data_IF_231508269131
#
_entry.id   IF_231508269131
#
_cell.length_a   1.000
_cell.length_b   1.000
_cell.length_c   1.000
_cell.angle_alpha   90.00
_cell.angle_beta   90.00
_cell.angle_gamma   90.00
#
_symmetry.space_group_name_H-M   'P 1'
#
loop_
_entity.id
_entity.type
_entity.pdbx_description
1 polymer ?
#
# COMPACT_ATOMS: atom_id res chain seq x y z
N UNK A 1 37.24 12.49 -24.06
CA UNK A 1 36.15 13.62 -23.80
C UNK A 1 34.79 12.60 -23.02
N UNK A 2 34.36 13.76 -22.36
CA UNK A 2 33.23 13.05 -21.06
C UNK A 2 32.37 12.74 -21.45
N UNK A 3 31.63 11.90 -21.07
CA UNK A 3 30.42 11.60 -21.00
C UNK A 3 30.29 11.78 -19.84
N UNK A 4 28.47 12.43 -20.24
CA UNK A 4 27.89 12.71 -19.25
C UNK A 4 27.03 12.07 -18.62
N UNK A 5 26.88 10.95 -17.51
CA UNK A 5 25.53 10.29 -17.15
C UNK A 5 24.78 11.75 -16.78
N UNK A 6 23.63 11.72 -17.56
CA UNK A 6 22.55 12.76 -17.29
C UNK A 6 21.85 11.32 -15.86
N UNK A 7 21.76 12.02 -14.59
CA UNK A 7 20.55 12.00 -13.78
C UNK A 7 19.71 11.74 -13.79
N UNK A 8 19.06 10.43 -13.83
CA UNK A 8 17.32 10.55 -14.30
C UNK A 8 16.70 10.53 -12.80
N UNK A 9 16.06 11.86 -12.54
CA UNK A 9 15.47 12.11 -11.60
C UNK A 9 14.00 10.84 -11.13
N UNK A 10 14.41 10.07 -10.04
CA UNK A 10 13.49 9.00 -9.86
C UNK A 10 12.16 9.77 -9.27
N UNK A 11 10.94 9.74 -10.09
CA UNK A 11 9.67 9.73 -9.61
C UNK A 11 9.04 8.29 -8.91
N UNK A 12 8.98 8.98 -7.66
CA UNK A 12 8.34 8.00 -7.13
C UNK A 12 6.78 7.82 -7.28
N UNK A 13 6.22 6.52 -7.98
CA UNK A 13 4.67 6.56 -8.01
C UNK A 13 4.34 7.03 -6.49
N UNK A 14 3.71 7.98 -6.32
CA UNK A 14 2.62 8.32 -5.48
C UNK A 14 1.06 7.44 -5.19
N UNK A 15 1.38 6.38 -6.15
CA UNK A 15 -0.19 5.56 -6.11
C UNK A 15 0.15 4.34 -5.47
N UNK A 16 -0.01 4.26 -4.38
CA UNK A 16 0.19 3.29 -2.96
C UNK A 16 -0.93 2.01 -3.56
N UNK A 17 -0.37 0.97 -3.53
CA UNK A 17 -1.07 -1.06 -3.89
C UNK A 17 -1.83 -0.53 -2.87
N UNK A 18 -3.30 -0.46 -2.80
CA UNK A 18 -3.99 -1.28 -1.82
C UNK A 18 -3.91 -2.25 -1.02
N UNK A 19 -3.63 -2.51 -0.22
CA UNK A 19 -3.40 -3.90 0.58
C UNK A 19 -4.15 -4.43 0.09
N UNK A 20 -3.58 -5.87 -0.38
CA UNK A 20 -4.67 -7.42 -0.39
C UNK A 20 -5.12 -7.39 0.84
N UNK A 21 -6.60 -7.42 0.67
CA UNK A 21 -7.48 -7.84 1.65
C UNK A 21 -6.91 -8.77 2.80
N UNK A 22 -5.86 -8.32 3.93
CA UNK A 22 -5.51 -9.16 4.50
C UNK A 22 -6.36 -10.09 5.43
N UNK A 23 -7.21 -11.33 5.46
CA UNK A 23 -8.35 -12.03 6.08
C UNK A 23 -7.47 -12.01 7.24
N UNK A 24 -8.15 -10.98 8.07
CA UNK A 24 -7.45 -11.17 9.95
C UNK A 24 -8.82 -11.45 10.44
N UNK A 25 -8.02 -12.73 10.89
CA UNK A 25 -9.13 -14.32 11.80
C UNK A 25 -9.73 -13.19 13.19
N UNK A 26 -11.10 -12.83 13.20
CA UNK A 26 -12.04 -12.60 14.01
C UNK A 26 -12.06 -12.80 15.50
N UNK A 27 -11.99 -12.26 15.88
CA UNK A 27 -11.73 -11.86 17.49
C UNK A 27 -11.99 -10.71 18.11
N UNK A 28 -13.77 -10.20 17.90
CA UNK A 28 -14.62 -9.72 18.50
C UNK A 28 -15.86 -9.67 17.97
N UNK A 29 -16.60 -10.55 18.23
CA UNK A 29 -18.46 -9.94 17.66
C UNK A 29 -18.51 -9.24 18.35
N UNK A 30 -18.69 -8.09 18.10
CA UNK A 30 -19.12 -6.68 18.30
C UNK A 30 -20.41 -7.14 16.99
N UNK A 31 -21.53 -7.31 17.94
CA UNK A 31 -23.64 -7.42 17.24
C UNK A 31 -23.50 -6.18 16.38
N UNK A 32 -22.73 -5.55 15.31
CA UNK A 32 -22.89 -4.67 14.38
C UNK A 32 -24.28 -5.08 13.43
N UNK A 33 -25.42 -3.91 12.91
CA UNK A 33 -26.45 -3.88 13.18
C UNK A 33 -25.64 -4.33 11.18
N UNK A 34 -26.06 -4.72 10.43
CA UNK A 34 -26.13 -5.16 8.78
C UNK A 34 -26.19 -4.12 7.94
N UNK A 35 -25.28 -3.18 7.89
CA UNK A 35 -25.42 -1.90 7.15
C UNK A 35 -26.27 -1.77 6.13
N UNK A 36 -27.43 -1.25 5.95
CA UNK A 36 -27.93 -1.55 4.94
C UNK A 36 -28.05 -0.69 3.76
N UNK A 37 -27.80 0.44 3.69
CA UNK A 37 -27.59 1.86 2.50
C UNK A 37 -26.32 2.68 2.59
N UNK A 38 -26.11 3.32 1.77
CA UNK A 38 -24.85 4.11 1.60
C UNK A 38 -24.94 4.88 2.54
N UNK A 39 -25.92 5.85 3.05
CA UNK A 39 -25.90 6.53 4.50
C UNK A 39 -25.39 6.05 5.75
N UNK A 40 -26.34 4.87 6.02
CA UNK A 40 -25.72 4.31 7.17
C UNK A 40 -24.07 3.46 7.39
N UNK A 41 -23.46 3.22 6.15
CA UNK A 41 -22.36 3.25 6.26
C UNK A 41 -21.66 4.07 5.88
N UNK A 42 -21.64 5.51 5.36
CA UNK A 42 -21.40 7.16 5.68
C UNK A 42 -21.42 7.54 7.02
N UNK A 43 -22.29 7.42 7.66
CA UNK A 43 -22.59 7.21 9.02
C UNK A 43 -21.69 6.62 10.02
N UNK A 44 -21.56 5.60 10.06
CA UNK A 44 -20.71 4.86 10.40
C UNK A 44 -19.02 5.41 10.84
N UNK A 45 -18.94 5.46 9.62
CA UNK A 45 -17.55 6.10 9.46
C UNK A 45 -17.39 7.52 9.76
N UNK A 46 -18.57 8.57 9.49
CA UNK A 46 -18.48 9.95 10.13
C UNK A 46 -18.37 9.65 11.29
N UNK A 47 -18.56 9.12 12.32
CA UNK A 47 -19.00 8.73 13.67
C UNK A 47 -17.36 8.29 14.45
N UNK A 48 -16.90 7.74 13.44
CA UNK A 48 -15.35 6.80 13.65
C UNK A 48 -14.09 8.40 13.57
N UNK A 49 -14.90 9.35 12.62
CA UNK A 49 -13.92 10.30 12.12
C UNK A 49 -14.16 11.41 13.06
N UNK A 50 -15.58 11.59 13.56
CA UNK A 50 -15.74 12.57 14.63
C UNK A 50 -15.51 12.18 16.38
N UNK A 51 -14.79 10.97 16.27
CA UNK A 51 -14.47 10.06 17.57
C UNK A 51 -12.89 10.08 17.57
N UNK A 52 -12.51 10.01 16.41
CA UNK A 52 -10.87 9.56 16.64
C UNK A 52 -10.12 10.89 15.84
N UNK A 53 -10.20 11.98 14.81
CA UNK A 53 -9.58 12.80 14.20
C UNK A 53 -8.99 13.95 14.78
N UNK A 54 -10.23 14.31 15.59
CA UNK A 54 -9.58 15.44 16.81
C UNK A 54 -8.60 15.44 17.57
N UNK A 55 -7.79 13.73 17.16
CA UNK A 55 -7.30 13.69 18.65
C UNK A 55 -5.83 12.95 18.37
N UNK A 56 -5.39 13.24 16.36
CA UNK A 56 -4.24 12.77 15.95
C UNK A 56 -3.22 13.32 16.15
N UNK A 57 -3.30 14.47 17.13
CA UNK A 57 -1.91 15.71 17.45
C UNK A 57 -1.16 14.68 18.81
N UNK A 58 -2.21 13.62 18.90
CA UNK A 58 -1.52 13.32 20.21
C UNK A 58 -0.74 11.62 19.90
N UNK A 59 -0.92 11.24 18.79
CA UNK A 59 -0.51 10.16 18.31
C UNK A 59 0.99 10.88 17.26
N UNK A 60 0.60 11.78 16.61
CA UNK A 60 1.89 12.46 16.10
C UNK A 60 1.81 13.95 16.30
N UNK A 61 2.45 14.80 16.77
CA UNK A 61 2.08 16.42 17.15
C UNK A 61 1.95 17.48 16.16
N UNK A 62 2.63 16.94 14.63
CA UNK A 62 2.11 17.76 13.84
C UNK A 62 0.49 17.23 12.96
N UNK A 63 0.13 16.05 13.50
CA UNK A 63 -0.89 16.04 12.73
C UNK A 63 -2.71 16.28 13.12
N UNK A 64 -2.95 17.22 12.41
CA UNK A 64 -4.31 17.80 12.57
C UNK A 64 -5.46 17.51 11.17
N UNK A 65 -5.93 16.16 11.88
CA UNK A 65 -6.51 15.60 10.85
C UNK A 65 -8.30 16.52 10.53
N UNK A 66 -8.27 17.45 11.78
CA UNK A 66 -9.50 18.29 11.60
C UNK A 66 -9.41 19.47 10.47
N UNK A 67 -8.47 19.44 9.98
CA UNK A 67 -8.49 20.51 8.27
C UNK A 67 -9.02 19.06 7.21
N UNK A 68 -9.26 17.96 7.45
CA UNK A 68 -9.15 16.99 6.51
C UNK A 68 -10.89 17.18 5.74
N UNK A 69 -11.31 16.69 5.18
CA UNK A 69 -12.57 15.99 4.46
C UNK A 69 -12.46 14.90 4.05
N UNK A 70 -12.85 14.01 4.01
CA UNK A 70 -13.56 12.56 3.55
C UNK A 70 -14.55 12.66 2.34
N UNK A 71 -14.23 12.54 1.20
CA UNK A 71 -15.46 12.72 -0.07
C UNK A 71 -15.71 11.02 -0.24
N UNK A 72 -16.97 10.68 0.21
CA UNK A 72 -16.56 8.95 -0.10
C UNK A 72 -17.84 8.59 -0.89
N UNK A 73 -17.55 8.07 -2.07
CA UNK A 73 -17.99 7.57 -2.75
C UNK A 73 -18.93 6.02 -2.69
N UNK A 74 -20.10 5.75 -2.94
CA UNK A 74 -20.65 4.94 -3.22
C UNK A 74 -21.19 4.37 -4.33
N UNK A 75 -20.85 3.31 -4.98
CA UNK A 75 -20.67 2.88 -6.04
C UNK A 75 -21.44 1.85 -6.53
N UNK A 76 -22.41 1.63 -7.45
CA UNK A 76 -23.33 0.80 -8.13
C UNK A 76 -22.94 -0.20 -9.07
N UNK A 77 -21.99 0.36 -9.61
CA UNK A 77 -20.81 -0.44 -10.96
C UNK A 77 -19.36 0.79 -10.78
N UNK A 78 -18.50 0.25 -11.43
CA UNK A 78 -17.09 0.90 -11.81
C UNK A 78 -17.56 2.19 -12.71
N UNK A 79 -17.42 3.56 -11.41
CA UNK A 79 -17.16 4.92 -12.70
C UNK A 79 -19.41 5.21 -11.98
N UNK A 80 -19.92 4.66 -11.78
CA UNK A 80 -21.98 4.58 -11.28
C UNK A 80 -21.84 5.19 -9.90
N UNK A 81 -21.81 6.37 -9.85
CA UNK A 81 -22.02 6.76 -8.43
C UNK A 81 -23.64 6.61 -8.09
N UNK A 82 -23.82 6.14 -6.99
CA UNK A 82 -24.96 5.83 -6.44
C UNK A 82 -25.36 7.11 -5.48
N UNK A 83 -24.32 7.27 -4.74
CA UNK A 83 -24.04 8.43 -3.56
C UNK A 83 -23.18 8.72 -3.33
N UNK A 84 -22.98 9.81 -2.53
CA UNK A 84 -21.64 10.83 -2.26
C UNK A 84 -21.60 11.45 -1.17
N UNK A 85 -20.66 11.41 -0.42
CA UNK A 85 -20.93 12.27 1.15
C UNK A 85 -19.62 12.82 1.50
N UNK A 86 -19.39 13.97 1.66
CA UNK A 86 -18.70 14.75 2.64
C UNK A 86 -18.50 14.71 4.32
N UNK A 87 -17.64 14.38 4.31
CA UNK A 87 -17.55 13.92 5.78
C UNK A 87 -16.28 14.30 6.94
N UNK A 88 -16.08 15.39 7.57
CA UNK A 88 -15.42 15.88 8.50
C UNK A 88 -15.63 15.89 9.77
N UNK A 89 -14.75 16.31 10.79
CA UNK A 89 -14.97 15.74 11.99
C UNK A 89 -16.15 16.79 12.95
N UNK A 90 -17.14 17.32 12.13
CA UNK A 90 -18.03 17.98 12.46
C UNK A 90 -19.40 17.38 12.15
N UNK A 91 -19.56 16.65 11.05
CA UNK A 91 -20.22 15.77 10.61
C UNK A 91 -20.29 15.51 9.65
N UNK A 92 -21.37 14.44 8.90
CA UNK A 92 -21.62 14.27 7.60
C UNK A 92 -22.99 15.00 6.55
N UNK A 93 -22.26 15.29 4.87
CA UNK A 93 -23.09 16.02 4.22
C UNK A 93 -23.43 14.96 3.15
N UNK A 94 -24.56 14.73 2.31
CA UNK A 94 -24.74 13.75 1.18
C UNK A 94 -24.64 15.28 0.08
N UNK A 95 -23.60 14.97 -0.82
CA UNK A 95 -23.17 15.74 -1.78
C UNK A 95 -24.28 15.18 -3.22
N UNK A 96 -24.65 16.66 -3.95
CA UNK A 96 -25.28 16.58 -4.92
C UNK A 96 -23.93 16.35 -6.24
N UNK A 97 -25.00 16.03 -7.60
CA UNK A 97 -23.84 15.71 -8.33
C UNK A 97 -22.97 16.94 -8.82
N UNK A 98 -23.50 18.25 -8.77
CA UNK A 98 -23.38 19.61 -9.37
C UNK A 98 -21.80 19.82 -7.58
N UNK A 99 -21.80 18.98 -6.68
CA UNK A 99 -20.85 19.71 -5.34
C UNK A 99 -19.55 18.31 -5.71
N UNK A 100 -19.59 17.44 -6.69
CA UNK A 100 -18.35 16.86 -6.39
C UNK A 100 -18.16 16.70 -8.51
N UNK A 101 -18.61 17.29 -9.19
CA UNK A 101 -18.60 17.11 -10.43
C UNK A 101 -16.77 17.41 -11.14
N UNK A 102 -16.25 18.31 -9.67
CA UNK A 102 -14.90 18.61 -10.22
C UNK A 102 -13.98 17.26 -9.95
N UNK A 103 -13.95 16.49 -9.38
CA UNK A 103 -13.49 15.56 -8.69
C UNK A 103 -13.67 13.98 -9.40
N UNK A 104 -12.32 13.70 -9.79
CA UNK A 104 -12.30 12.31 -10.03
C UNK A 104 -12.63 11.08 -9.51
N UNK A 105 -13.69 10.15 -9.82
CA UNK A 105 -14.28 9.60 -8.84
C UNK A 105 -13.14 8.28 -8.73
N UNK A 106 -12.13 8.26 -7.70
CA UNK A 106 -11.62 7.09 -7.44
C UNK A 106 -11.90 5.55 -7.95
N UNK A 107 -11.95 4.56 -8.51
CA UNK A 107 -11.88 3.55 -9.07
C UNK A 107 -12.33 2.57 -7.65
N UNK A 108 -12.81 1.52 -8.25
CA UNK A 108 -13.18 0.59 -6.84
C UNK A 108 -12.49 0.51 -6.22
N UNK A 109 -12.72 0.47 -4.51
CA UNK A 109 -11.83 0.77 -3.47
C UNK A 109 -10.85 1.58 -3.42
N UNK A 110 -10.82 2.55 -4.48
CA UNK A 110 -9.79 3.28 -4.46
C UNK A 110 -9.87 4.59 -4.08
N UNK A 111 -8.41 5.50 -3.69
CA UNK A 111 -8.57 6.31 -2.92
C UNK A 111 -7.99 7.34 -3.98
N UNK A 112 -7.66 9.18 -3.80
CA UNK A 112 -7.35 9.89 -4.47
C UNK A 112 -6.89 11.06 -3.48
N UNK A 113 -5.93 11.38 -3.26
CA UNK A 113 -5.76 13.12 -3.29
C UNK A 113 -6.12 14.34 -3.64
N UNK A 114 -6.81 15.08 -2.91
CA UNK A 114 -7.82 16.01 -3.81
C UNK A 114 -8.03 17.16 -2.79
N UNK A 115 -8.45 18.37 -3.44
CA UNK A 115 -8.59 19.54 -2.68
C UNK A 115 -9.77 19.66 -2.53
N UNK A 116 -10.55 19.74 -1.57
CA UNK A 116 -12.66 19.51 -0.93
C UNK A 116 -12.51 20.79 -0.63
N UNK A 117 -13.85 22.01 -1.49
CA UNK A 117 -14.20 23.23 -1.04
C UNK A 117 -12.54 23.90 -0.32
N UNK A 118 -11.49 23.96 -1.03
CA UNK A 118 -10.36 24.41 -0.98
C UNK A 118 -9.85 23.69 0.50
N UNK A 119 -9.94 22.85 1.15
CA UNK A 119 -9.42 22.36 1.96
C UNK A 119 -8.34 20.46 1.42
N UNK A 120 -7.48 20.57 1.70
CA UNK A 120 -7.02 19.41 1.50
C UNK A 120 -7.66 18.13 2.11
N UNK A 121 -8.07 17.03 1.26
CA UNK A 121 -9.45 16.50 1.23
C UNK A 121 -8.86 14.90 0.69
N UNK A 122 -9.36 13.51 1.31
CA UNK A 122 -9.49 12.64 0.53
C UNK A 122 -10.50 12.22 -0.43
N UNK A 123 -10.62 11.25 -1.53
CA UNK A 123 -11.74 10.99 -2.08
C UNK A 123 -11.51 9.53 -1.98
N UNK A 124 -12.31 8.44 -1.62
CA UNK A 124 -12.54 7.18 -1.81
C UNK A 124 -14.13 6.95 -2.45
N UNK A 125 -14.05 5.55 -2.68
CA UNK A 125 -14.76 5.03 -3.56
C UNK A 125 -15.11 3.14 -2.73
N UNK A 126 -15.96 3.12 -2.85
CA UNK A 126 -16.53 1.92 -1.86
C UNK A 126 -17.73 1.18 -2.70
N UNK A 127 -17.86 0.04 -3.38
CA UNK A 127 -19.01 -1.17 -4.13
C UNK A 127 -20.11 -1.01 -3.11
N UNK A 128 -21.21 -0.53 -3.47
CA UNK A 128 -22.53 -0.75 -2.59
C UNK A 128 -22.88 -2.36 -1.94
N UNK A 129 -21.83 -3.53 -3.13
CA UNK A 129 -22.12 -5.07 -2.38
C UNK A 129 -21.06 -5.27 -1.08
N UNK A 130 -19.92 -3.90 -0.86
CA UNK A 130 -19.04 -4.46 -0.11
C UNK A 130 -19.70 -3.65 1.36
N UNK A 131 -20.42 -2.71 1.46
CA UNK A 131 -20.54 -1.69 2.19
C UNK A 131 -21.65 -2.51 3.51
N UNK A 132 -22.07 -4.19 3.21
CA UNK A 132 -22.94 -4.94 3.83
C UNK A 132 -21.98 -5.63 4.93
N UNK A 133 -20.31 -5.94 4.29
CA UNK A 133 -20.04 -6.39 5.21
C UNK A 133 -19.08 -5.47 6.49
N UNK A 134 -18.89 -6.38 7.57
CA UNK A 134 -18.76 -5.78 8.93
C UNK A 134 -17.53 -4.88 8.88
N UNK A 135 -16.55 -5.59 8.22
CA UNK A 135 -15.20 -5.28 8.23
C UNK A 135 -14.84 -3.54 7.20
N UNK A 136 -15.62 -3.83 6.40
CA UNK A 136 -15.43 -2.72 5.39
C UNK A 136 -15.76 -1.20 6.30
N UNK A 137 -16.09 -1.05 6.69
CA UNK A 137 -16.63 -0.28 7.82
C UNK A 137 -15.05 0.39 8.21
N UNK A 138 -14.49 -0.73 9.32
CA UNK A 138 -13.35 -0.39 9.64
C UNK A 138 -12.37 -0.29 8.50
N UNK A 139 -12.22 -1.08 7.67
CA UNK A 139 -11.01 -1.20 6.45
C UNK A 139 -11.16 0.38 5.98
N UNK A 140 -11.89 0.81 4.94
CA UNK A 140 -11.84 2.28 4.88
C UNK A 140 -11.97 3.17 6.01
N UNK A 141 -12.42 3.35 6.99
CA UNK A 141 -12.23 4.49 7.76
C UNK A 141 -10.53 4.71 8.01
N UNK A 142 -9.96 3.54 8.29
CA UNK A 142 -8.05 2.93 8.58
C UNK A 142 -7.34 3.20 7.39
N UNK A 143 -8.19 2.67 5.78
CA UNK A 143 -7.15 2.97 4.63
C UNK A 143 -7.46 5.07 4.65
N UNK A 144 -8.52 5.30 4.95
CA UNK A 144 -8.73 7.19 5.05
C UNK A 144 -7.19 7.62 5.73
N UNK A 145 -7.57 6.86 7.24
CA UNK A 145 -6.61 7.66 7.85
C UNK A 145 -5.05 7.25 7.89
N UNK A 146 -4.73 6.15 7.11
CA UNK A 146 -3.76 5.99 6.61
C UNK A 146 -2.75 6.78 5.34
N UNK A 147 -4.17 6.87 4.56
CA UNK A 147 -3.30 7.28 3.58
C UNK A 147 -3.18 8.99 3.39
N UNK A 148 -4.03 10.00 4.34
CA UNK A 148 -3.79 10.97 4.79
C UNK A 148 -2.44 11.34 5.40
N UNK A 149 -2.04 10.07 6.05
CA UNK A 149 -0.14 10.30 6.10
C UNK A 149 0.83 10.85 5.35
N UNK A 150 0.67 10.06 4.28
CA UNK A 150 1.41 9.72 2.78
C UNK A 150 0.99 10.82 2.15
N UNK A 151 -0.09 11.13 1.88
CA UNK A 151 -0.63 12.51 1.23
C UNK A 151 -0.27 13.78 1.91
N UNK A 152 -0.06 13.66 3.27
CA UNK A 152 -0.05 15.32 3.55
C UNK A 152 0.45 15.25 5.30
N UNK A 153 1.42 14.19 5.59
CA UNK A 153 2.48 14.32 6.73
C UNK A 153 3.64 13.62 6.32
N UNK A 154 3.79 13.20 5.62
CA UNK A 154 5.08 12.79 5.17
C UNK A 154 6.09 13.28 4.24
N UNK A 155 5.87 14.84 3.62
CA UNK A 155 6.14 15.18 2.59
C UNK A 155 7.31 15.80 2.69
N UNK A 156 8.37 16.21 4.10
CA UNK A 156 9.65 16.53 4.10
C UNK A 156 10.64 15.60 4.54
N UNK A 157 9.77 14.08 4.14
CA UNK A 157 10.90 12.88 4.12
C UNK A 157 12.10 12.49 3.67
N UNK A 158 13.81 12.54 4.69
CA UNK A 158 14.45 12.45 3.80
C UNK A 158 14.20 10.56 3.31
N UNK A 159 14.51 10.59 1.51
CA UNK A 159 14.68 9.10 1.27
C UNK A 159 16.08 8.89 1.44
N UNK A 160 16.02 7.46 1.86
CA UNK A 160 17.23 6.62 2.51
C UNK A 160 17.92 6.51 1.14
N UNK A 161 16.92 6.17 0.15
CA UNK A 161 17.74 5.67 -1.19
C UNK A 161 16.75 6.50 -2.04
N UNK A 162 17.67 7.03 -3.20
CA UNK A 162 17.00 7.98 -4.65
C UNK A 162 16.44 6.45 -5.70
N UNK A 163 16.83 5.07 -5.17
CA UNK A 163 16.39 4.06 -6.36
C UNK A 163 15.35 3.04 -5.46
N UNK A 164 15.28 3.77 -4.07
CA UNK A 164 13.96 3.01 -3.90
C UNK A 164 13.07 1.77 -4.53
N UNK A 165 12.63 0.65 -4.58
CA UNK A 165 11.76 -0.07 -5.30
C UNK A 165 11.03 -1.04 -4.15
N UNK A 166 9.72 -0.62 -4.65
CA UNK A 166 8.60 -1.97 -3.92
C UNK A 166 9.08 -3.50 -4.24
N UNK A 167 9.75 -3.92 -5.17
CA UNK A 167 9.99 -4.84 -5.77
C UNK A 167 10.85 -5.48 -5.34
N UNK A 168 10.76 -7.20 -4.71
CA UNK A 168 11.45 -8.05 -4.29
C UNK A 168 12.02 -8.71 -5.45
N UNK A 169 12.98 -9.35 -5.06
CA UNK A 169 14.17 -10.13 -6.29
C UNK A 169 13.07 -11.54 -6.50
N UNK A 170 12.91 -12.24 -7.43
CA UNK A 170 12.20 -13.42 -8.10
C UNK A 170 12.97 -14.71 -7.66
N UNK A 171 13.10 -15.34 -7.42
CA UNK A 171 12.78 -15.99 -6.60
C UNK A 171 12.61 -15.28 -4.94
N UNK A 172 11.65 -15.62 -4.39
CA UNK A 172 11.90 -15.12 -3.02
C UNK A 172 12.74 -15.98 -2.49
N UNK A 173 13.90 -15.13 -1.79
CA UNK A 173 14.42 -16.11 -0.38
C UNK A 173 13.66 -16.16 1.18
N UNK A 174 13.54 -17.38 1.42
CA UNK A 174 13.10 -17.28 3.15
C UNK A 174 13.89 -16.71 4.03
N UNK A 175 15.27 -16.48 3.81
CA UNK A 175 16.30 -16.05 5.01
C UNK A 175 16.04 -14.55 5.07
N UNK A 176 15.95 -13.89 4.74
CA UNK A 176 15.80 -12.01 5.20
C UNK A 176 14.43 -11.98 5.50
N UNK A 177 13.61 -12.98 5.24
CA UNK A 177 12.09 -12.50 5.85
C UNK A 177 12.07 -13.39 7.36
N UNK A 178 12.85 -14.52 7.26
CA UNK A 178 12.85 -15.49 8.61
C UNK A 178 13.16 -14.36 9.99
N UNK A 179 14.37 -13.37 9.08
CA UNK A 179 15.04 -12.25 10.26
C UNK A 179 14.03 -11.41 10.51
N UNK A 180 13.45 -10.70 9.65
CA UNK A 180 12.61 -9.77 9.97
C UNK A 180 11.18 -10.60 10.62
N UNK A 181 10.68 -11.66 10.37
CA UNK A 181 9.54 -12.28 11.41
C UNK A 181 10.40 -12.45 13.05
N UNK A 182 11.73 -12.96 13.05
CA UNK A 182 12.35 -12.77 14.23
C UNK A 182 12.16 -11.27 15.09
N UNK A 183 12.64 -10.12 14.29
CA UNK A 183 12.69 -9.03 14.81
C UNK A 183 10.83 -9.05 15.07
N UNK A 184 9.94 -8.91 14.58
CA UNK A 184 8.37 -8.75 14.51
C UNK A 184 8.42 -9.41 15.97
N UNK A 185 8.63 -10.99 16.43
CA UNK A 185 8.32 -11.77 17.09
C UNK A 185 8.66 -11.10 18.25
N UNK A 186 10.14 -11.06 18.34
CA UNK A 186 10.95 -9.91 20.10
C UNK A 186 9.91 -8.65 19.90
N UNK A 187 9.51 -7.68 18.70
CA UNK A 187 9.27 -6.89 19.43
C UNK A 187 7.60 -7.23 19.70
N UNK A 188 7.06 -8.12 20.00
CA UNK A 188 5.79 -8.28 19.88
C UNK A 188 5.58 -8.59 21.80
N UNK A 189 6.99 -9.71 21.72
CA UNK A 189 7.48 -10.03 23.07
C UNK A 189 7.53 -8.91 23.88
N UNK A 190 8.78 -7.91 23.40
CA UNK A 190 8.70 -6.57 24.18
C UNK A 190 8.04 -6.03 24.58
N UNK A 191 6.63 -5.98 23.89
CA UNK A 191 5.43 -5.07 23.95
C UNK A 191 4.76 -5.95 24.98
N UNK A 192 4.58 -7.25 25.09
CA UNK A 192 3.62 -7.97 25.85
C UNK A 192 4.18 -7.99 26.97
N UNK A 193 5.38 -7.87 27.29
CA UNK A 193 6.11 -8.43 28.49
C UNK A 193 6.80 -7.34 28.79
N UNK A 194 6.51 -6.11 29.55
CA UNK A 194 7.40 -4.99 30.18
C UNK A 194 8.56 -5.45 30.94
N UNK A 195 8.68 -6.20 31.80
CA UNK A 195 9.72 -6.86 32.88
C UNK A 195 10.65 -7.04 31.90
N UNK A 196 10.61 -8.15 30.65
CA UNK A 196 11.30 -8.66 29.86
C UNK A 196 11.80 -7.49 29.14
N UNK A 197 11.62 -6.70 28.78
CA UNK A 197 11.88 -5.77 27.49
C UNK A 197 13.05 -5.38 27.19
N UNK A 198 13.66 -5.22 27.55
CA UNK A 198 15.36 -5.13 27.53
C UNK A 198 15.73 -6.47 27.24
N UNK A 199 15.67 -7.78 27.33
CA UNK A 199 15.74 -8.84 26.88
C UNK A 199 15.61 -9.12 25.44
N UNK A 200 14.29 -9.09 25.06
CA UNK A 200 13.37 -9.06 23.93
C UNK A 200 14.02 -8.15 23.00
N UNK A 201 14.23 -6.71 23.33
CA UNK A 201 14.76 -5.77 22.71
C UNK A 201 16.20 -6.16 21.96
N UNK A 202 17.21 -6.99 23.15
CA UNK A 202 18.63 -7.04 22.73
C UNK A 202 18.45 -8.21 22.04
N UNK A 203 17.46 -9.39 21.75
CA UNK A 203 17.59 -9.83 20.66
C UNK A 203 16.60 -9.33 19.43
N UNK A 204 15.89 -8.26 19.08
CA UNK A 204 15.03 -7.78 18.25
C UNK A 204 16.64 -7.50 17.54
N UNK A 205 17.47 -6.81 18.01
CA UNK A 205 18.77 -6.15 17.89
C UNK A 205 19.92 -6.55 16.80
N UNK A 206 19.98 -8.33 17.58
CA UNK A 206 20.54 -9.05 16.70
C UNK A 206 20.39 -9.44 15.30
N UNK A 207 19.27 -9.47 15.51
CA UNK A 207 18.44 -9.89 14.17
C UNK A 207 18.33 -8.81 12.82
N UNK A 208 18.13 -7.61 13.33
CA UNK A 208 18.65 -6.15 12.92
C UNK A 208 19.77 -6.37 12.41
N UNK A 209 20.96 -6.67 13.35
CA UNK A 209 22.06 -6.30 12.65
C UNK A 209 22.75 -7.66 11.83
N UNK A 210 21.86 -9.17 12.05
CA UNK A 210 22.10 -9.81 10.74
C UNK A 210 21.28 -9.32 9.63
N UNK A 211 20.18 -9.09 9.68
CA UNK A 211 19.66 -8.57 8.50
C UNK A 211 20.44 -7.41 7.65
N UNK A 212 20.93 -5.96 8.29
CA UNK A 212 21.47 -5.48 7.89
C UNK A 212 22.95 -5.61 7.38
N UNK A 213 24.11 -7.21 8.04
CA UNK A 213 25.06 -7.51 7.24
C UNK A 213 24.93 -8.43 6.33
N UNK A 214 24.06 -9.22 6.76
CA UNK A 214 23.88 -10.07 5.29
C UNK A 214 22.98 -9.83 4.34
N UNK A 215 22.22 -8.74 4.30
CA UNK A 215 21.23 -8.50 3.51
C UNK A 215 21.35 -7.14 3.16
N UNK A 216 21.93 -6.35 3.14
CA UNK A 216 22.56 -5.21 3.17
C UNK A 216 21.47 -4.14 1.84
N UNK A 217 22.30 -4.93 0.74
CA UNK A 217 21.21 -4.04 -0.57
C UNK A 217 19.34 -4.25 -0.09
N UNK A 218 18.73 -4.77 0.22
CA UNK A 218 17.61 -5.38 0.72
C UNK A 218 17.18 -4.79 1.84
N UNK A 219 17.97 -4.26 2.71
CA UNK A 219 17.28 -3.79 3.77
C UNK A 219 17.87 -1.76 3.50
N UNK A 220 18.81 -1.73 2.75
CA UNK A 220 18.52 -0.25 1.64
C UNK A 220 17.89 0.27 0.54
N UNK A 221 17.21 -0.68 -0.10
CA UNK A 221 15.81 -0.96 -0.89
C UNK A 221 14.39 -0.63 -0.07
N UNK A 222 14.38 -1.44 0.96
CA UNK A 222 13.49 -1.41 1.65
C UNK A 222 12.91 -0.03 2.67
N UNK A 223 13.89 0.30 2.91
CA UNK A 223 14.19 1.42 4.25
C UNK A 223 12.81 2.21 3.81
N UNK A 224 13.07 2.79 2.86
CA UNK A 224 12.12 3.78 2.44
C UNK A 224 10.61 3.14 2.67
N UNK A 225 10.06 2.05 2.51
CA UNK A 225 8.80 1.16 2.52
C UNK A 225 9.08 1.32 3.92
N UNK A 226 10.07 0.89 4.78
CA UNK A 226 9.90 0.86 6.32
C UNK A 226 9.45 2.12 7.26
N UNK A 227 9.72 3.34 6.61
CA UNK A 227 9.47 4.16 6.94
C UNK A 227 8.47 4.91 6.68
N UNK A 228 7.70 4.58 5.61
CA UNK A 228 6.82 5.78 5.00
C UNK A 228 5.12 4.38 5.09
N UNK A 229 5.73 3.17 4.98
CA UNK A 229 4.41 2.12 5.33
C UNK A 229 4.09 1.84 6.82
N UNK A 230 5.76 2.01 8.19
CA UNK A 230 5.77 1.32 8.99
C UNK A 230 5.15 3.02 9.71
N UNK A 231 5.30 4.19 9.70
CA UNK A 231 4.67 5.19 9.95
C UNK A 231 3.02 5.33 10.27
N UNK A 232 2.59 5.45 8.77
CA UNK A 232 1.22 4.92 8.35
C UNK A 232 0.90 4.20 9.00
N UNK A 233 0.99 3.10 9.30
CA UNK A 233 0.61 1.84 9.63
C UNK A 233 0.40 1.91 11.46
N UNK A 234 1.61 2.17 11.98
CA UNK A 234 1.50 2.69 13.25
C UNK A 234 0.22 3.64 13.75
N UNK A 235 0.27 4.77 12.77
CA UNK A 235 -0.58 5.99 12.72
C UNK A 235 -2.04 5.19 12.71
N UNK A 236 -2.27 4.71 11.59
CA UNK A 236 -3.88 4.41 11.40
C UNK A 236 -4.07 2.99 12.56
N UNK A 237 -3.37 2.49 13.37
CA UNK A 237 -3.50 2.15 14.60
C UNK A 237 -4.24 2.59 15.58
N UNK A 238 -3.46 3.36 16.17
CA UNK A 238 -3.33 4.80 16.94
C UNK A 238 -4.96 4.88 16.63
N UNK A 239 -4.95 5.23 15.38
CA UNK A 239 -6.03 6.37 15.08
C UNK A 239 -7.36 5.91 15.23
N UNK A 240 -7.26 4.20 15.16
CA UNK A 240 -8.39 3.31 15.48
C UNK A 240 -9.00 3.33 17.30
N UNK A 241 -7.97 3.68 18.03
CA UNK A 241 -7.90 3.85 19.44
C UNK A 241 -8.37 5.28 19.68
N UNK A 242 -7.27 6.15 19.50
CA UNK A 242 -7.37 7.68 20.51
C UNK A 242 -8.50 8.21 20.67
N UNK A 243 -8.74 8.79 21.65
CA UNK A 243 -9.68 9.96 21.80
C UNK A 243 -9.09 11.25 22.96
N UNK A 244 -10.17 12.20 23.17
CA UNK A 244 -9.69 13.04 24.51
C UNK A 244 -9.25 12.73 25.43
N UNK A 245 -10.10 11.17 26.37
CA UNK A 245 -10.02 11.16 27.26
C UNK A 245 -9.45 9.37 28.39
N UNK A 246 -8.39 8.88 26.76
CA UNK A 246 -8.06 8.03 27.03
C UNK A 246 -6.68 8.14 28.11
N UNK A 247 -6.77 7.02 28.67
CA UNK A 247 -5.36 6.70 29.77
C UNK A 247 -4.07 6.08 28.96
N UNK A 248 -3.23 6.48 28.96
CA UNK A 248 -2.02 5.44 28.28
C UNK A 248 -2.23 3.92 28.45
N UNK A 249 -2.25 3.68 29.20
CA UNK A 249 -2.23 1.47 29.32
C UNK A 249 -3.76 1.43 28.84
N UNK A 250 -4.60 2.41 28.55
CA UNK A 250 -6.30 2.14 28.08
C UNK A 250 -5.67 1.73 26.33
N UNK A 251 -5.12 2.57 25.40
CA UNK A 251 -4.46 2.44 24.30
C UNK A 251 -3.21 1.60 24.31
N UNK A 252 -2.78 1.18 25.61
CA UNK A 252 -1.66 0.40 25.05
C UNK A 252 -2.32 -1.18 24.91
N UNK A 253 -3.40 -1.52 26.22
CA UNK A 253 -4.41 -2.61 26.08
C UNK A 253 -5.04 -2.68 24.52
N UNK A 254 -5.54 -1.87 24.29
CA UNK A 254 -6.52 -1.81 22.66
C UNK A 254 -5.65 -2.02 21.71
N UNK A 255 -4.10 -0.94 21.54
CA UNK A 255 -2.98 -1.38 20.25
C UNK A 255 -2.71 -2.99 20.85
N UNK A 256 -2.55 -3.55 21.70
CA UNK A 256 -2.49 -5.49 21.92
C UNK A 256 -3.11 -6.04 20.96
N UNK A 257 -4.37 -5.66 21.43
CA UNK A 257 -5.43 -6.41 20.60
C UNK A 257 -5.53 -6.25 19.00
N UNK A 258 -5.21 -5.21 18.82
CA UNK A 258 -5.06 -4.98 17.32
C UNK A 258 -3.96 -5.07 16.47
N UNK A 259 -2.88 -5.64 17.30
CA UNK A 259 -1.38 -5.83 16.51
C UNK A 259 -1.75 -7.15 16.31
N UNK A 260 -1.26 -7.69 14.88
CA UNK A 260 -1.31 -9.32 14.52
C UNK A 260 -0.58 -10.10 14.43
N UNK A 261 -0.73 -11.09 15.04
CA UNK A 261 0.02 -12.18 15.25
C UNK A 261 0.22 -13.28 14.25
N UNK A 262 -0.50 -13.61 13.67
CA UNK A 262 -0.37 -15.25 12.61
C UNK A 262 -0.84 -14.51 11.16
N UNK A 263 -0.79 -13.75 10.80
CA UNK A 263 -1.24 -13.55 9.12
C UNK A 263 0.03 -12.52 8.25
N UNK A 264 1.02 -13.83 9.01
CA UNK A 264 2.01 -13.50 7.56
C UNK A 264 2.22 -13.81 6.02
N UNK A 265 2.79 -12.30 5.30
CA UNK A 265 2.49 -12.40 4.06
C UNK A 265 3.83 -12.23 3.66
N UNK A 266 4.64 -13.10 2.54
CA UNK A 266 6.61 -13.19 2.57
C UNK A 266 6.33 -11.94 1.19
N UNK A 267 6.59 -10.58 2.17
CA UNK A 267 6.70 -9.19 1.10
C UNK A 267 7.01 -8.22 2.61
N UNK A 268 8.67 -7.94 1.86
CA UNK A 268 8.79 -6.79 2.42
C UNK A 268 8.13 -5.28 3.16
N UNK A 269 7.00 -5.02 2.09
CA UNK A 269 6.22 -4.04 2.29
C UNK A 269 5.34 -4.62 3.43
N UNK A 270 4.27 -5.83 2.84
CA UNK A 270 3.59 -6.31 4.10
C UNK A 270 4.02 -6.75 6.00
N UNK A 271 5.84 -6.81 5.38
CA UNK A 271 6.49 -6.93 6.58
C UNK A 271 6.47 -5.45 7.57
N UNK A 272 6.89 -4.43 6.46
CA UNK A 272 6.92 -3.07 6.86
C UNK A 272 6.02 -2.80 7.71
N UNK A 273 4.48 -3.01 7.42
CA UNK A 273 3.50 -2.81 8.42
C UNK A 273 3.62 -3.54 9.92
N UNK A 274 3.81 -4.50 10.18
CA UNK A 274 4.08 -5.05 11.35
C UNK A 274 4.86 -4.91 12.23
N UNK A 275 6.54 -4.69 11.44
CA UNK A 275 7.68 -4.10 11.88
C UNK A 275 7.36 -2.53 12.40
N UNK A 276 6.69 -1.79 11.65
CA UNK A 276 6.50 -0.67 11.83
C UNK A 276 5.53 -0.22 13.56
N UNK A 277 4.34 -0.69 12.97
CA UNK A 277 3.27 -0.37 14.00
C UNK A 277 4.03 -0.97 15.38
N UNK A 278 4.67 -2.21 15.73
CA UNK A 278 4.80 -1.97 17.17
C UNK A 278 6.51 -1.87 17.37
N UNK A 279 7.24 -1.41 16.61
CA UNK A 279 7.96 -0.95 16.60
C UNK A 279 7.93 0.86 17.17
N UNK A 280 6.70 1.41 16.33
CA UNK A 280 6.36 2.96 16.76
C UNK A 280 5.69 2.83 18.04
N UNK A 281 4.97 2.01 18.85
CA UNK A 281 4.79 1.35 19.75
C UNK A 281 5.49 1.03 21.04
N UNK A 282 6.39 1.07 20.96
CA UNK A 282 7.42 0.57 21.12
C UNK A 282 8.07 2.16 21.88
N UNK A 283 8.79 2.45 20.69
CA UNK A 283 9.39 3.73 20.86
C UNK A 283 8.58 4.98 20.99
N UNK A 284 7.35 5.19 21.61
CA UNK A 284 6.21 5.60 22.66
C UNK A 284 6.60 5.59 23.98
N UNK A 285 6.93 4.62 24.47
CA UNK A 285 7.29 4.16 25.98
C UNK A 285 8.60 4.31 26.15
N UNK A 286 9.23 3.94 25.13
CA UNK A 286 10.89 3.94 25.31
C UNK A 286 11.76 5.57 25.00
N UNK A 287 10.90 6.09 24.54
CA UNK A 287 11.75 7.63 24.06
C UNK A 287 10.52 8.56 23.35
N UNK A 288 9.75 9.19 24.14
CA UNK A 288 8.44 9.69 24.09
C UNK A 288 8.84 10.41 23.08
N UNK A 289 10.01 11.54 22.74
CA UNK A 289 10.51 12.39 21.55
C UNK A 289 10.71 11.98 20.61
N UNK A 290 10.68 10.68 20.11
CA UNK A 290 11.35 9.79 18.73
C UNK A 290 10.76 10.82 17.80
N UNK A 291 9.34 11.24 17.52
CA UNK A 291 8.80 11.87 16.62
C UNK A 291 9.36 12.82 15.71
N UNK A 292 10.25 13.83 16.92
CA UNK A 292 10.62 14.98 16.75
C UNK A 292 12.07 14.84 15.54
N UNK A 293 11.93 15.37 14.44
CA UNK A 293 12.81 15.23 13.66
C UNK A 293 13.04 13.53 12.68
N UNK A 294 12.16 12.78 13.07
CA UNK A 294 12.07 11.51 12.54
C UNK A 294 12.36 11.31 10.84
N UNK A 295 11.30 12.40 10.22
CA UNK A 295 11.02 12.23 8.80
C UNK A 295 12.63 12.42 7.87
N UNK A 296 13.32 13.45 8.78
CA UNK A 296 14.06 14.07 8.16
C UNK A 296 15.14 13.45 8.55
N UNK A 297 15.30 12.21 9.08
CA UNK A 297 16.17 11.55 9.83
C UNK A 297 17.05 10.72 8.84
N UNK A 298 15.92 10.17 8.37
CA UNK A 298 16.16 8.79 7.35
C UNK A 298 16.47 7.69 7.75
N UNK A 299 16.16 7.39 9.54
CA UNK A 299 16.45 6.32 10.16
C UNK A 299 15.19 5.43 9.82
N UNK A 300 15.37 3.91 9.38
CA UNK A 300 13.64 3.27 10.13
C UNK A 300 13.44 3.42 11.54
N UNK A 301 12.31 2.90 11.54
CA UNK A 301 11.40 2.58 13.32
C UNK A 301 12.35 1.89 14.18
N UNK A 302 13.03 0.43 13.10
CA UNK A 302 13.84 -0.63 14.15
C UNK A 302 15.02 0.01 14.72
N UNK A 303 16.02 1.03 13.40
CA UNK A 303 17.12 1.19 13.73
C UNK A 303 16.91 2.61 14.85
N UNK A 304 15.68 3.33 14.53
CA UNK A 304 16.07 4.30 15.80
C UNK A 304 15.69 3.75 17.31
N UNK A 305 14.60 2.90 17.18
CA UNK A 305 14.30 1.78 18.11
C UNK A 305 15.77 1.19 18.72
N UNK A 306 16.63 0.50 18.11
CA UNK A 306 17.11 -0.34 18.42
C UNK A 306 18.57 0.02 18.28
N UNK A 307 19.43 1.48 18.30
CA UNK A 307 20.61 2.12 17.84
C UNK A 307 21.46 1.94 19.41
N UNK A 308 20.89 2.11 20.25
CA UNK A 308 21.84 2.20 21.78
C UNK A 308 21.85 0.90 22.43
N UNK A 309 20.89 0.03 21.92
CA UNK A 309 20.69 -1.49 22.41
C UNK A 309 22.20 -2.33 22.10
N UNK A 310 22.67 -2.94 22.98
CA UNK A 310 23.76 -4.26 22.26
C UNK A 310 22.93 -5.55 22.45
N UNK A 311 23.12 -6.21 21.25
CA UNK A 311 22.85 -7.74 20.73
C UNK A 311 22.77 -8.42 21.48
N UNK A 312 21.38 -9.32 22.01
CA UNK A 312 21.97 -10.65 22.26
C UNK A 312 21.25 -11.84 21.54
N UNK A 313 22.53 -12.69 21.60
CA UNK A 313 22.21 -13.77 20.35
C UNK A 313 21.16 -14.15 20.70
N UNK A 314 20.19 -14.44 19.27
CA UNK A 314 18.96 -15.58 19.49
C UNK A 314 19.26 -16.55 18.23
N UNK A 315 18.37 -17.76 18.47
CA UNK A 315 17.89 -18.87 17.65
C UNK A 315 16.84 -18.65 17.00
N UNK A 316 16.54 -19.26 15.38
CA UNK A 316 15.54 -19.09 14.79
C UNK A 316 14.59 -19.95 15.37
N UNK A 317 13.49 -19.64 15.92
CA UNK A 317 12.66 -20.72 16.29
C UNK A 317 11.62 -21.14 15.23
N UNK A 318 11.98 -22.60 15.98
CA UNK A 318 11.15 -23.55 14.43
C UNK A 318 10.35 -23.61 13.77
N UNK A 319 9.37 -23.31 14.72
CA UNK A 319 7.87 -22.35 13.96
C UNK A 319 7.72 -21.40 13.28
N UNK A 320 8.73 -20.56 13.56
CA UNK A 320 8.89 -19.45 12.62
C UNK A 320 9.37 -19.86 11.15
N UNK A 321 10.54 -20.55 11.46
CA UNK A 321 10.91 -21.12 10.19
C UNK A 321 10.41 -22.15 9.25
N UNK A 322 9.46 -22.91 10.09
CA UNK A 322 8.45 -23.70 8.96
C UNK A 322 7.31 -22.69 8.22
N UNK A 323 6.97 -21.51 8.99
CA UNK A 323 5.56 -20.99 8.30
C UNK A 323 6.82 -20.03 7.52
N UNK A 324 7.33 -19.31 7.33
CA UNK A 324 8.31 -18.65 6.55
C UNK A 324 8.57 -19.21 5.00
N UNK A 325 9.45 -20.46 5.84
CA UNK A 325 9.38 -21.34 4.19
C UNK A 325 8.42 -21.89 3.70
N UNK A 326 7.10 -22.43 4.44
CA UNK A 326 5.66 -22.59 3.73
C UNK A 326 5.26 -21.41 2.55
N UNK A 327 5.10 -20.21 3.45
CA UNK A 327 4.57 -19.29 2.74
C UNK A 327 5.24 -18.36 1.79
N UNK A 328 6.88 -18.48 1.69
CA UNK A 328 7.77 -18.02 0.61
C UNK A 328 7.66 -19.20 -0.84
N UNK A 329 7.29 -20.48 -0.28
CA UNK A 329 6.97 -21.70 -0.95
C UNK A 329 5.69 -21.62 -2.08
N UNK A 330 5.08 -21.33 -0.97
CA UNK A 330 3.50 -20.76 -1.69
C UNK A 330 3.51 -19.70 -3.20
N UNK A 331 4.22 -18.88 -2.21
CA UNK A 331 3.94 -16.91 -2.74
C UNK A 331 5.18 -17.58 -3.93
N UNK A 332 5.48 -18.04 -3.87
CA UNK A 332 6.87 -18.23 -5.26
C UNK A 332 6.20 -19.21 -6.05
N UNK A 333 5.44 -20.26 -5.81
CA UNK A 333 4.52 -21.45 -6.62
C UNK A 333 3.56 -20.41 -7.53
N UNK A 334 2.54 -19.03 -7.00
CA UNK A 334 1.43 -18.31 -7.03
C UNK A 334 2.24 -17.59 -8.36
N UNK A 335 3.72 -16.61 -7.69
CA UNK A 335 3.95 -15.90 -8.52
C UNK A 335 4.84 -16.43 -9.99
N UNK A 336 4.97 -17.70 -10.05
CA UNK A 336 5.45 -18.30 -10.88
C UNK A 336 4.15 -18.32 -11.79
N UNK A 337 3.44 -18.77 -11.61
CA UNK A 337 2.05 -18.59 -12.92
C UNK A 337 2.05 -17.40 -13.43
N UNK A 338 1.66 -16.53 -12.10
CA UNK A 338 1.32 -15.03 -12.35
C UNK A 338 2.07 -14.16 -13.52
N UNK A 339 3.43 -14.53 -13.03
CA UNK A 339 4.28 -13.73 -14.57
C UNK A 339 5.00 -14.94 -15.55
N UNK A 340 4.02 -15.64 -15.89
CA UNK A 340 4.39 -16.50 -16.85
C UNK A 340 4.15 -16.05 -18.50
N UNK A 341 3.06 -15.41 -18.50
CA UNK A 341 2.49 -14.52 -19.78
C UNK A 341 4.07 -13.29 -20.23
N UNK A 342 4.27 -12.67 -18.90
CA UNK A 342 5.48 -11.71 -19.43
C UNK A 342 6.23 -12.71 -19.73
N UNK A 343 6.83 -13.48 -18.69
CA UNK A 343 8.29 -14.14 -19.25
C UNK A 343 8.31 -15.02 -20.71
N UNK A 344 7.01 -15.55 -21.42
CA UNK A 344 6.86 -15.83 -22.54
C UNK A 344 7.17 -14.72 -23.55
N UNK A 345 6.40 -13.40 -23.06
CA UNK A 345 6.33 -12.32 -24.42
C UNK A 345 7.53 -12.16 -24.47
N UNK A 346 8.82 -12.10 -22.98
CA UNK A 346 10.34 -11.90 -22.96
C UNK A 346 10.93 -12.41 -24.26
N UNK A 347 10.73 -13.42 -24.53
CA UNK A 347 11.19 -14.40 -25.49
C UNK A 347 10.45 -14.69 -26.75
N UNK A 348 9.06 -13.79 -26.84
CA UNK A 348 8.56 -14.15 -28.20
C UNK A 348 7.95 -13.01 -28.72
N UNK A 349 8.82 -12.69 -29.53
CA UNK A 349 8.27 -11.19 -30.35
C UNK A 349 6.98 -11.44 -31.04
N UNK A 350 6.49 -12.50 -30.86
CA UNK A 350 5.35 -12.95 -32.18
C UNK A 350 4.09 -12.19 -31.09
N UNK A 351 4.24 -11.92 -29.96
CA UNK A 351 3.40 -11.85 -28.72
C UNK A 351 3.32 -10.47 -28.68
N UNK A 352 2.20 -9.34 -28.90
CA UNK A 352 2.41 -8.07 -28.83
C UNK A 352 1.80 -7.24 -27.69
N UNK A 353 2.48 -6.09 -27.18
CA UNK A 353 2.38 -5.38 -25.61
C UNK A 353 1.28 -4.41 -26.24
N UNK A 354 0.34 -4.01 -25.14
CA UNK A 354 -0.29 -3.10 -24.64
C UNK A 354 0.68 -1.88 -24.03
N UNK A 355 0.75 -1.28 -24.20
CA UNK A 355 1.44 -0.16 -23.96
C UNK A 355 1.24 0.75 -23.46
N UNK A 356 0.90 0.84 -22.03
CA UNK A 356 0.38 2.34 -21.21
C UNK A 356 0.89 3.50 -20.85
N UNK A 357 0.51 4.58 -21.40
CA UNK A 357 1.33 5.39 -20.52
C UNK A 357 0.51 5.75 -19.60
N UNK A 358 1.10 5.45 -18.23
CA UNK A 358 0.24 6.37 -17.49
C UNK A 358 1.10 7.18 -16.16
N UNK A 359 2.02 8.20 -17.02
CA UNK A 359 2.56 9.35 -16.46
C UNK A 359 1.76 10.44 -15.62
N UNK A 360 0.57 11.05 -16.21
CA UNK A 360 0.09 11.39 -15.85
C UNK A 360 -1.85 10.89 -15.10
N UNK A 361 -1.39 9.30 -15.02
CA UNK A 361 -2.40 8.58 -14.39
C UNK A 361 -3.01 8.96 -12.63
N UNK A 362 -3.83 9.54 -12.88
CA UNK A 362 -4.85 9.86 -11.49
C UNK A 362 -5.39 8.85 -10.93
N UNK A 363 -4.66 8.87 -9.42
CA UNK A 363 -5.73 7.34 -9.01
C UNK A 363 -5.15 6.39 -8.18
N UNK A 364 -5.50 5.10 -7.29
CA UNK A 364 -4.81 4.42 -6.55
C UNK A 364 -4.52 3.35 -8.05
N UNK A 365 -3.90 1.85 -7.52
CA UNK A 365 -3.91 0.58 -8.25
C UNK A 365 -3.94 -0.47 -7.09
N UNK A 366 -4.70 -1.39 -7.47
CA UNK A 366 -4.39 -2.88 -6.81
C UNK A 366 -2.82 -3.39 -7.19
N UNK A 367 -2.28 -4.25 -6.45
CA UNK A 367 -1.35 -5.25 -7.11
C UNK A 367 -0.91 -6.28 -5.23
N UNK A 368 -0.62 -7.47 -5.89
CA UNK A 368 -0.82 -8.50 -5.15
C UNK A 368 0.66 -8.96 -4.53
N UNK A 369 1.84 -8.10 -5.97
CA UNK A 369 3.37 -8.11 -4.93
C UNK A 369 4.06 -7.24 -6.62
N UNK A 370 4.97 -6.84 -6.33
CA UNK A 370 6.54 -6.21 -6.78
C UNK A 370 7.33 -6.66 -6.92
N UNK A 371 7.68 -7.19 -8.25
CA UNK A 371 9.27 -8.46 -8.52
C UNK A 371 9.93 -7.98 -9.19
N UNK A 372 11.55 -8.19 -8.72
CA UNK A 372 12.52 -8.01 -9.65
C UNK A 372 12.41 -9.33 -10.39
N UNK A 373 12.66 -9.48 -11.88
CA UNK A 373 12.32 -10.76 -12.44
C UNK A 373 13.56 -10.37 -13.09
N UNK A 374 14.58 -11.03 -13.13
CA UNK A 374 15.74 -10.57 -14.24
C UNK A 374 16.42 -9.66 -13.90
N UNK A 375 16.31 -8.33 -14.73
CA UNK A 375 16.20 -6.98 -14.92
C UNK A 375 14.99 -6.37 -15.24
N UNK A 376 13.99 -6.66 -15.08
CA UNK A 376 12.68 -6.18 -15.32
C UNK A 376 12.12 -6.01 -13.73
N UNK A 377 11.12 -4.97 -13.54
CA UNK A 377 10.33 -4.88 -12.55
C UNK A 377 8.70 -5.50 -12.98
N UNK A 378 8.27 -6.28 -12.47
CA UNK A 378 6.80 -6.76 -12.62
C UNK A 378 5.79 -6.29 -11.29
N UNK A 379 4.64 -5.92 -11.68
CA UNK A 379 3.72 -6.17 -10.65
C UNK A 379 2.66 -7.14 -10.84
N UNK A 380 2.65 -8.13 -9.67
CA UNK A 380 1.51 -8.97 -9.91
C UNK A 380 0.22 -8.62 -9.22
N UNK A 381 -0.60 -9.49 -9.88
CA UNK A 381 -2.25 -9.18 -9.58
C UNK A 381 -2.42 -7.87 -9.74
N UNK A 382 -2.11 -6.94 -10.70
CA UNK A 382 -2.26 -5.90 -11.23
C UNK A 382 -3.94 -5.32 -11.70
N UNK A 383 -4.65 -4.42 -10.90
CA UNK A 383 -5.80 -4.20 -11.01
C UNK A 383 -5.90 -2.96 -11.08
N UNK A 384 -5.99 -1.84 -12.19
CA UNK A 384 -6.29 -0.82 -12.31
C UNK A 384 -7.56 -0.39 -13.51
N UNK A 385 -8.39 0.59 -13.69
CA UNK A 385 -9.36 0.83 -14.97
C UNK A 385 -9.05 2.68 -15.10
N UNK A 386 -8.77 2.76 -16.69
CA UNK A 386 -8.77 4.24 -17.03
C UNK A 386 -9.84 4.40 -17.97
N UNK A 387 -9.97 5.67 -17.98
CA UNK A 387 -11.10 6.13 -19.22
C UNK A 387 -9.84 6.65 -20.08
N UNK A 388 -10.06 6.44 -21.37
CA UNK A 388 -9.67 6.12 -22.50
C UNK A 388 -10.44 7.45 -23.50
N UNK A 389 -10.69 8.64 -23.45
CA UNK A 389 -11.60 9.16 -24.13
C UNK A 389 -12.78 8.92 -24.33
N UNK A 390 -13.33 8.12 -22.88
CA UNK A 390 -14.36 7.71 -23.10
C UNK A 390 -14.82 6.24 -23.11
N UNK A 391 -13.78 5.89 -23.23
CA UNK A 391 -13.84 3.98 -23.53
C UNK A 391 -12.83 3.39 -22.27
N UNK A 392 -13.50 2.93 -21.43
CA UNK A 392 -13.29 1.84 -20.13
C UNK A 392 -11.59 1.05 -20.72
N UNK A 393 -10.68 1.18 -20.10
CA UNK A 393 -9.63 0.39 -20.01
C UNK A 393 -9.78 -0.57 -18.74
N UNK A 394 -9.74 -1.80 -18.72
CA UNK A 394 -9.66 -2.34 -17.50
C UNK A 394 -8.57 -3.41 -17.37
N UNK A 395 -7.79 -3.77 -16.59
CA UNK A 395 -6.65 -4.31 -16.25
C UNK A 395 -7.01 -4.89 -14.47
N UNK A 396 -7.79 -6.37 -14.67
CA UNK A 396 -7.96 -7.29 -13.56
C UNK A 396 -6.92 -8.02 -13.61
N UNK A 397 -6.52 -8.23 -11.76
CA UNK A 397 -5.34 -9.70 -11.53
C UNK A 397 -4.13 -9.82 -12.76
N UNK A 398 -4.01 -9.08 -13.21
CA UNK A 398 -2.69 -9.41 -14.57
C UNK A 398 -1.07 -8.87 -14.15
N UNK A 399 -0.33 -9.49 -14.61
CA UNK A 399 1.36 -9.14 -14.42
C UNK A 399 1.75 -8.15 -15.69
N UNK A 400 2.53 -7.16 -15.07
CA UNK A 400 2.17 -6.08 -15.76
C UNK A 400 4.00 -5.81 -15.63
N UNK A 401 4.41 -5.31 -16.66
CA UNK A 401 5.82 -4.88 -16.42
C UNK A 401 5.76 -3.05 -16.06
N UNK A 402 6.52 -2.65 -15.66
CA UNK A 402 6.79 -1.30 -15.04
C UNK A 402 7.88 -0.84 -15.60
N UNK A 403 7.66 0.41 -16.40
CA UNK A 403 9.16 0.85 -17.75
C UNK A 403 9.10 2.39 -17.62
N UNK A 404 10.48 2.92 -17.64
CA UNK A 404 10.32 4.35 -17.64
C UNK A 404 11.56 4.79 -18.58
N UNK A 405 11.22 5.77 -19.42
CA UNK A 405 11.56 6.20 -20.68
C UNK A 405 13.14 7.22 -19.72
N UNK A 406 14.07 7.58 -20.92
CA UNK A 406 14.52 8.73 -20.53
C UNK A 406 14.15 9.97 -20.04
N UNK A 407 12.90 10.29 -20.48
CA UNK A 407 12.56 11.59 -19.79
C UNK A 407 11.18 11.38 -18.38
N UNK A 408 11.92 10.42 -17.99
CA UNK A 408 11.03 9.84 -16.70
C UNK A 408 9.44 9.82 -16.38
N UNK A 409 8.94 9.61 -18.54
CA UNK A 409 7.24 8.91 -18.31
C UNK A 409 7.24 7.42 -18.20
N UNK A 410 6.28 7.18 -17.50
CA UNK A 410 5.89 5.81 -16.74
C UNK A 410 5.21 5.06 -18.02
N UNK A 411 5.06 3.80 -18.38
CA UNK A 411 4.64 2.79 -18.93
C UNK A 411 4.24 1.39 -17.92
N UNK A 412 3.30 0.87 -18.17
CA UNK A 412 2.72 -0.38 -17.99
C UNK A 412 2.79 -0.95 -18.90
N UNK A 413 3.43 -2.17 -19.43
CA UNK A 413 3.27 -3.09 -20.36
C UNK A 413 2.88 -4.36 -20.24
N UNK A 414 1.86 -4.58 -20.53
CA UNK A 414 1.00 -5.87 -20.25
C UNK A 414 1.30 -6.95 -21.54
N UNK A 415 1.41 -7.90 -21.89
CA UNK A 415 1.43 -8.88 -22.61
C UNK A 415 0.11 -9.21 -23.01
N UNK A 416 -0.02 -9.46 -24.58
CA UNK A 416 -1.17 -10.00 -25.24
C UNK A 416 -0.98 -11.28 -25.58
N UNK A 417 -1.24 -11.96 -24.63
CA UNK A 417 -1.38 -13.66 -24.82
C UNK A 417 -2.51 -14.02 -24.79
N UNK A 418 -3.58 -13.45 -24.75
CA UNK A 418 -5.04 -13.47 -24.69
C UNK A 418 -5.19 -13.35 -26.27
N UNK A 419 -6.92 -13.86 -26.84
CA UNK A 419 -7.10 -13.80 -28.12
C UNK A 419 -7.42 -11.99 -28.56
N UNK A 420 -7.33 -11.07 -29.03
CA UNK A 420 -7.18 -9.96 -29.52
C UNK A 420 -7.13 -9.21 -30.88
N UNK A 421 -8.22 -8.82 -30.94
CA UNK A 421 -8.23 -7.91 -32.39
C UNK A 421 -7.69 -5.98 -32.28
N UNK A 422 -6.12 -6.30 -33.10
CA UNK A 422 -6.50 -4.73 -33.66
C UNK A 422 -6.39 -4.12 -34.62
N UNK A 423 -7.18 -3.75 -34.99
CA UNK A 423 -7.53 -3.07 -36.67
C UNK A 423 -7.65 -1.62 -36.69
N UNK A 424 -7.28 -0.76 -37.88
CA UNK A 424 -7.54 0.75 -37.90
C UNK A 424 -7.48 1.52 -36.69
N UNK A 425 -6.23 1.15 -36.09
CA UNK A 425 -6.14 1.91 -35.02
C UNK A 425 -7.00 1.78 -33.85
N UNK A 426 -8.09 0.39 -33.26
CA UNK A 426 -8.64 -0.20 -32.24
C UNK A 426 -8.12 -1.44 -31.73
N UNK A 427 -7.92 -1.64 -30.30
CA UNK A 427 -8.16 -2.85 -30.22
C UNK A 427 -9.14 -3.20 -29.55
N UNK A 428 -9.61 -4.59 -29.36
CA UNK A 428 -10.32 -4.95 -28.89
C UNK A 428 -9.75 -6.58 -28.36
N UNK A 429 -10.19 -6.43 -26.80
CA UNK A 429 -9.97 -7.29 -25.87
C UNK A 429 -11.25 -7.11 -24.98
N UNK A 430 -11.66 -9.24 -25.25
CA UNK A 430 -12.39 -9.79 -24.27
C UNK A 430 -12.37 -10.53 -23.03
N UNK A 431 -11.49 -10.69 -22.35
CA UNK A 431 -10.59 -11.31 -21.53
C UNK A 431 -10.66 -10.77 -19.88
N UNK A 432 -10.64 -12.23 -18.98
CA UNK A 432 -11.32 -11.96 -17.25
C UNK A 432 -10.16 -10.65 -17.01
N UNK A 433 -8.75 -11.26 -17.99
CA UNK A 433 -7.34 -9.96 -17.35
C UNK A 433 -7.46 -8.54 -18.09
N UNK A 434 -7.72 -8.86 -18.99
CA UNK A 434 -8.15 -7.43 -19.63
C UNK A 434 -9.12 -7.54 -20.42
N UNK A 435 -10.08 -6.07 -20.00
CA UNK A 435 -11.23 -5.94 -20.75
C UNK A 435 -10.88 -4.39 -21.54
N UNK A 436 -10.89 -4.47 -23.02
CA UNK A 436 -10.34 -3.17 -23.64
C UNK A 436 -11.39 -3.49 -24.76
N UNK A 437 -12.44 -2.37 -24.87
CA UNK A 437 -13.63 -2.71 -25.80
C UNK A 437 -13.63 -1.55 -26.94
N UNK A 438 -12.66 -1.56 -28.14
CA UNK A 438 -13.01 -0.31 -28.75
C UNK A 438 -12.05 0.44 -29.03
N UNK A 439 -10.74 0.04 -27.80
CA UNK A 439 -10.09 1.13 -27.57
C UNK A 439 -9.19 1.27 -28.46
N UNK A 440 -9.04 2.90 -28.82
CA UNK A 440 -8.33 3.69 -29.79
C UNK A 440 -6.65 3.50 -29.40
N UNK A 441 -5.63 2.87 -29.85
CA UNK A 441 -4.22 2.70 -30.08
C UNK A 441 -3.58 2.89 -31.00
N UNK A 442 -2.13 3.90 -30.83
CA UNK A 442 -1.56 3.63 -32.18
C UNK A 442 -0.81 2.33 -31.56
N UNK A 443 -0.98 1.48 -33.29
CA UNK A 443 0.07 0.43 -33.79
C UNK A 443 1.24 1.03 -33.59
N UNK A 444 2.57 0.31 -33.50
CA UNK A 444 4.16 0.50 -33.46
C UNK A 444 4.40 -0.67 -33.63
N UNK A 445 5.72 -0.77 -34.55
CA UNK A 445 6.76 -1.83 -34.39
C UNK A 445 8.13 -1.27 -33.31
N UNK A 446 8.18 -2.13 -32.12
CA UNK A 446 9.41 -1.87 -31.49
C UNK A 446 9.88 -2.97 -31.40
N UNK A 447 11.47 -3.44 -31.57
CA UNK A 447 12.37 -4.84 -31.75
C UNK A 447 10.93 -5.75 -32.32
N UNK A 448 10.82 -5.60 -33.55
CA UNK A 448 10.06 -6.61 -34.00
C UNK A 448 8.81 -6.72 -33.80
N UNK A 449 9.00 -6.50 -32.13
CA UNK A 449 7.20 -6.45 -31.74
C UNK A 449 6.31 -5.90 -32.57
N UNK A 450 4.88 -5.97 -32.49
CA UNK A 450 3.74 -5.03 -32.15
C UNK A 450 3.45 -4.79 -30.78
N UNK A 451 3.58 -3.32 -30.76
CA UNK A 451 3.05 -2.61 -29.74
C UNK A 451 1.97 -1.55 -30.02
N UNK A 452 1.19 -1.84 -28.94
CA UNK A 452 -0.46 -0.59 -29.33
C UNK A 452 -0.21 0.09 -27.92
N UNK A 453 -0.20 1.39 -28.08
CA UNK A 453 -0.26 1.97 -27.23
C UNK A 453 -1.18 3.11 -27.17
N UNK A 454 -1.11 3.42 -25.72
CA UNK A 454 -2.44 3.99 -25.32
C UNK A 454 -1.86 4.67 -24.14
N UNK A 455 -2.75 6.42 -24.60
CA UNK A 455 -2.15 7.24 -22.68
C UNK A 455 -3.66 6.89 -22.31
N UNK A 456 -3.23 7.19 -20.68
CA UNK A 456 -4.10 7.29 -19.84
C UNK A 456 -4.41 8.38 -19.18
N UNK A 457 -5.13 8.82 -18.24
CA UNK A 457 -5.43 10.02 -17.38
C UNK A 457 -6.41 9.34 -16.21
#
# INVERSE_FOLDING_TARGET
MLAALAAAAALTLRACSAPSQSTTPSSAASTTASVTSSEQFAKAISDRIAKHWPHMAKIWPTYDYTKHTLVLFSLSAPGKVNAAYAITTSGMKELTPTEYADIEVPQHDGYAQITFNGLPSIAMSVNSSEMSKPQTIDSTYRVATHELVHFYYQGEMKQPDENASRAQPYPLDPTPRTYRQMIHRQLLAAYETPDKRAEHLAKARFWLDKYHSEFADEAKATASTDITEGTARYTDLLGAIITGDNKPEEVRQAAQKLLGRDDFVPSAEAEAYQLGEVAGLLLDEENPQWKKDFYISGQTLLDLLLKDIKPAEDSVAPEVAKAVESEVAKRNSEVKDEIADVQKAATDTSIPYLKIDDTDAEGSFGATGSFIVGDEEISTGYTARFDVGGTELAINDAAVKATFDESGRSYLLLPLTMKHSGKDGVLTVDDAKLAAKGLKVAELKEDGRTVYTVVVK
#
